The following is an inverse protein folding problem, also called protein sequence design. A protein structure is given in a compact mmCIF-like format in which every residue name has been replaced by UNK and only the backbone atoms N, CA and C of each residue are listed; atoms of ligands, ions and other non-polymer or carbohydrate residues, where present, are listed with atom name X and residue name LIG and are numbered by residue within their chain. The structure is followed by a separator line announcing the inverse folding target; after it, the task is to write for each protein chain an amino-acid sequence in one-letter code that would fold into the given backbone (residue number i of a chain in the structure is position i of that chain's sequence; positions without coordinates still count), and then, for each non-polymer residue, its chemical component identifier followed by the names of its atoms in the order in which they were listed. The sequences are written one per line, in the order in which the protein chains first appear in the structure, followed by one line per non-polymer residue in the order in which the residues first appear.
data_IF_908455070351
#
_entry.id   IF_908455070351
#
_cell.length_a   1.000
_cell.length_b   1.000
_cell.length_c   1.000
_cell.angle_alpha   90.00
_cell.angle_beta   90.00
_cell.angle_gamma   90.00
#
_symmetry.space_group_name_H-M   'P 1'
#
loop_
_entity.id
_entity.type
_entity.pdbx_description
1 polymer ?
#
# COMPACT_ATOMS: atom_id res chain seq x y z
N UNK A 1 -3.14 13.58 -22.96
CA UNK A 1 -2.83 14.12 -21.99
C UNK A 1 -2.27 13.07 -21.06
N UNK A 2 -0.87 14.36 -20.26
CA UNK A 2 0.18 13.40 -19.20
C UNK A 2 -0.59 13.75 -17.79
N UNK A 3 0.04 12.93 -16.89
CA UNK A 3 -0.30 12.69 -15.58
C UNK A 3 0.52 14.04 -14.98
N UNK A 4 1.71 13.78 -15.50
CA UNK A 4 2.47 15.16 -14.87
C UNK A 4 2.24 16.97 -15.18
N UNK A 5 0.83 16.65 -15.86
CA UNK A 5 0.93 18.16 -16.59
C UNK A 5 -0.62 18.59 -15.58
N UNK A 6 -1.51 17.51 -16.10
CA UNK A 6 -3.03 17.78 -15.24
C UNK A 6 -3.15 17.62 -14.73
N UNK A 7 -2.85 17.20 -12.89
CA UNK A 7 -3.17 15.85 -11.65
C UNK A 7 -4.76 16.28 -11.84
N UNK A 8 -5.28 16.89 -11.81
CA UNK A 8 -6.96 17.07 -11.46
C UNK A 8 -8.10 16.67 -11.87
N UNK A 9 -8.73 16.58 -11.13
CA UNK A 9 -9.77 15.74 -11.65
C UNK A 9 -11.00 16.26 -12.74
N UNK A 10 -10.65 17.70 -12.34
CA UNK A 10 -11.50 18.42 -13.28
C UNK A 10 -11.08 18.57 -14.27
N UNK A 11 -9.59 18.38 -14.62
CA UNK A 11 -9.23 18.59 -16.27
C UNK A 11 -9.56 17.31 -16.99
N UNK A 12 -9.14 16.08 -16.57
CA UNK A 12 -9.84 14.53 -17.01
C UNK A 12 -11.10 15.28 -17.47
N UNK A 13 -12.23 15.67 -16.23
CA UNK A 13 -13.69 15.89 -16.62
C UNK A 13 -13.42 17.39 -17.97
N UNK A 14 -13.15 18.05 -17.78
CA UNK A 14 -12.89 19.17 -18.86
C UNK A 14 -12.22 18.93 -20.10
N UNK A 15 -11.05 18.11 -19.92
CA UNK A 15 -10.50 17.49 -22.01
C UNK A 15 -11.09 16.51 -22.38
N UNK A 16 -10.71 15.50 -21.30
CA UNK A 16 -10.77 13.95 -21.49
C UNK A 16 -12.37 13.97 -21.49
N UNK A 17 -13.33 13.75 -20.93
CA UNK A 17 -14.91 13.32 -21.16
C UNK A 17 -15.35 14.28 -21.82
N UNK A 18 -14.94 15.82 -22.17
CA UNK A 18 -15.62 16.54 -23.08
C UNK A 18 -15.09 16.16 -24.41
N UNK A 19 -13.90 15.67 -24.77
CA UNK A 19 -12.88 15.12 -26.01
C UNK A 19 -13.65 13.79 -26.51
N UNK A 20 -13.92 12.93 -25.31
CA UNK A 20 -14.62 11.66 -25.51
C UNK A 20 -16.01 11.30 -26.51
N UNK A 21 -16.39 12.66 -26.39
CA UNK A 21 -18.29 12.82 -26.91
C UNK A 21 -17.98 13.53 -27.60
N UNK A 22 -17.56 14.52 -28.00
CA UNK A 22 -16.98 15.79 -29.23
C UNK A 22 -16.38 15.05 -30.31
N UNK A 23 -16.72 15.50 -31.12
CA UNK A 23 -16.45 15.72 -32.81
C UNK A 23 -15.22 16.14 -32.59
N UNK A 24 -14.13 16.07 -34.23
CA UNK A 24 -13.01 16.62 -33.90
C UNK A 24 -13.03 17.78 -35.36
N UNK A 25 -11.75 18.69 -35.27
CA UNK A 25 -11.53 19.71 -36.56
C UNK A 25 -10.35 19.24 -36.62
N UNK A 26 -10.26 19.43 -38.14
CA UNK A 26 -8.81 19.23 -38.49
C UNK A 26 -7.77 20.66 -38.25
N UNK A 27 -6.31 20.79 -38.13
CA UNK A 27 -5.69 22.04 -38.27
C UNK A 27 -6.39 22.98 -39.29
N UNK A 28 -7.18 22.93 -40.42
CA UNK A 28 -7.59 23.46 -41.13
C UNK A 28 -9.05 24.25 -40.50
N UNK A 29 -9.44 23.53 -39.37
CA UNK A 29 -10.71 24.32 -39.40
C UNK A 29 -12.35 23.56 -40.12
N UNK A 30 -11.63 22.35 -40.72
CA UNK A 30 -12.83 21.56 -41.36
C UNK A 30 -13.65 20.98 -39.98
N UNK A 31 -14.95 20.81 -40.37
CA UNK A 31 -15.55 19.64 -39.20
C UNK A 31 -15.53 18.13 -39.85
N UNK A 32 -15.35 17.23 -38.83
CA UNK A 32 -14.43 16.01 -39.05
C UNK A 32 -15.80 15.08 -37.74
N UNK A 33 -16.45 14.19 -39.06
CA UNK A 33 -17.67 13.57 -38.25
C UNK A 33 -16.87 12.25 -37.70
N UNK A 34 -17.12 11.94 -36.71
CA UNK A 34 -17.29 10.28 -36.30
C UNK A 34 -17.82 9.54 -37.21
N UNK A 35 -18.95 9.89 -37.98
CA UNK A 35 -19.92 8.90 -38.99
C UNK A 35 -19.07 9.06 -39.60
N UNK A 36 -18.43 9.41 -40.64
CA UNK A 36 -17.63 9.47 -41.65
C UNK A 36 -16.06 8.77 -41.36
N UNK A 37 -16.00 8.49 -40.21
CA UNK A 37 -14.35 7.54 -39.91
C UNK A 37 -13.38 8.46 -38.91
N UNK A 38 -14.06 9.70 -39.03
CA UNK A 38 -12.78 10.91 -38.11
C UNK A 38 -12.91 10.44 -36.75
N UNK A 39 -12.42 9.66 -36.10
CA UNK A 39 -12.23 9.84 -34.92
C UNK A 39 -10.90 10.44 -34.20
N UNK A 40 -11.25 10.75 -33.31
CA UNK A 40 -10.20 11.01 -32.39
C UNK A 40 -9.73 10.39 -31.13
N UNK A 41 -8.38 10.06 -31.05
CA UNK A 41 -7.86 9.18 -29.38
C UNK A 41 -7.29 10.13 -28.93
N UNK A 42 -8.04 9.36 -27.96
CA UNK A 42 -7.48 10.08 -26.77
C UNK A 42 -6.59 9.14 -25.72
N UNK A 43 -5.23 9.32 -25.43
CA UNK A 43 -4.41 8.86 -25.04
C UNK A 43 -4.10 9.45 -23.25
N UNK A 44 -4.33 8.80 -22.65
CA UNK A 44 -4.01 9.23 -21.30
C UNK A 44 -2.83 8.12 -20.39
N UNK A 45 -1.72 8.79 -20.45
CA UNK A 45 -0.61 8.50 -19.62
C UNK A 45 -0.42 8.45 -18.28
N UNK A 46 0.27 7.32 -17.82
CA UNK A 46 0.41 7.28 -16.41
C UNK A 46 -1.05 7.44 -15.43
N UNK A 47 -1.89 6.94 -15.59
CA UNK A 47 -3.40 6.98 -15.57
C UNK A 47 -3.12 6.48 -13.82
N UNK A 48 -2.66 5.64 -13.68
CA UNK A 48 -2.13 5.34 -11.99
C UNK A 48 -1.73 6.07 -11.24
N UNK A 49 -0.76 7.34 -11.84
CA UNK A 49 -0.45 8.21 -10.73
C UNK A 49 -1.40 9.56 -10.16
N UNK A 50 -2.62 9.28 -10.66
CA UNK A 50 -3.42 10.46 -10.11
C UNK A 50 -4.10 10.19 -8.82
N UNK A 51 -3.41 10.04 -8.05
CA UNK A 51 -3.67 9.36 -6.79
C UNK A 51 -3.11 10.04 -5.65
N UNK A 52 -2.70 11.53 -6.14
CA UNK A 52 -2.08 12.50 -4.54
C UNK A 52 -3.08 12.71 -3.69
N UNK A 53 -2.62 13.05 -2.72
CA UNK A 53 -3.25 13.37 -1.22
C UNK A 53 -4.75 14.36 -1.55
N UNK A 54 -4.34 15.11 -2.46
CA UNK A 54 -4.72 16.38 -3.33
C UNK A 54 -6.29 16.08 -4.24
N UNK A 55 -5.74 14.53 -4.01
CA UNK A 55 -6.76 14.34 -6.11
C UNK A 55 -7.75 13.64 -5.94
N UNK A 56 -9.16 13.53 -4.51
CA UNK A 56 -10.08 12.69 -4.46
C UNK A 56 -10.93 12.12 -5.48
N UNK A 57 -10.79 12.30 -6.87
CA UNK A 57 -11.84 12.32 -7.39
C UNK A 57 -11.53 12.00 -9.10
N UNK A 58 -9.69 11.25 -9.32
CA UNK A 58 -8.81 10.93 -10.44
C UNK A 58 -10.03 9.60 -11.28
N UNK A 59 -9.62 8.96 -9.71
CA UNK A 59 -10.69 7.39 -10.32
C UNK A 59 -12.12 7.10 -11.18
N UNK A 60 -13.07 7.74 -10.24
CA UNK A 60 -14.68 8.14 -10.53
C UNK A 60 -14.57 8.53 -12.13
N UNK A 61 -13.93 9.42 -12.37
CA UNK A 61 -13.31 10.37 -13.63
C UNK A 61 -13.23 9.40 -14.93
N UNK A 62 -11.91 8.68 -14.48
CA UNK A 62 -11.62 7.71 -15.33
C UNK A 62 -12.88 6.50 -15.78
N UNK A 63 -13.37 6.40 -14.20
CA UNK A 63 -14.53 4.93 -14.82
C UNK A 63 -15.23 5.96 -15.37
N UNK A 64 -16.16 7.09 -15.29
CA UNK A 64 -16.92 7.66 -16.55
C UNK A 64 -16.49 7.51 -17.64
N UNK A 65 -15.13 7.92 -17.72
CA UNK A 65 -14.65 8.15 -18.68
C UNK A 65 -15.01 7.13 -20.24
N UNK A 66 -13.87 5.87 -19.41
CA UNK A 66 -14.48 4.34 -19.91
C UNK A 66 -16.02 3.67 -20.40
N UNK A 67 -16.92 4.28 -19.41
CA UNK A 67 -18.11 3.77 -19.36
C UNK A 67 -19.03 4.67 -20.33
N UNK A 68 -18.80 5.88 -20.67
CA UNK A 68 -19.65 6.76 -21.68
C UNK A 68 -18.36 7.18 -22.67
N UNK A 69 -17.15 6.83 -23.08
CA UNK A 69 -16.88 7.12 -24.30
C UNK A 69 -17.35 6.51 -25.38
N UNK A 70 -17.65 7.82 -26.79
CA UNK A 70 -17.83 7.26 -28.00
C UNK A 70 -16.56 7.68 -29.12
N UNK A 71 -15.08 8.12 -28.23
CA UNK A 71 -14.12 8.03 -29.06
C UNK A 71 -13.19 6.61 -28.76
N UNK A 72 -12.07 6.27 -29.48
CA UNK A 72 -10.53 5.11 -28.89
C UNK A 72 -10.65 6.05 -27.71
N UNK A 73 -10.01 5.11 -26.27
CA UNK A 73 -9.36 5.70 -25.74
C UNK A 73 -8.05 4.58 -25.70
N UNK A 74 -6.98 5.24 -24.91
CA UNK A 74 -5.86 3.99 -24.89
C UNK A 74 -5.72 4.95 -23.13
N UNK A 75 -5.54 4.03 -22.09
CA UNK A 75 -4.99 4.17 -20.74
C UNK A 75 -3.83 3.41 -20.44
N UNK A 76 -2.42 3.99 -20.34
CA UNK A 76 -1.02 3.56 -19.92
C UNK A 76 -1.32 3.43 -18.86
N UNK A 77 -1.07 2.18 -17.82
CA UNK A 77 -0.58 2.35 -16.32
C UNK A 77 0.83 1.71 -16.02
N UNK A 78 1.26 2.24 -15.12
CA UNK A 78 2.54 1.37 -14.90
C UNK A 78 1.99 0.06 -13.41
N UNK A 79 0.80 0.35 -12.79
CA UNK A 79 0.29 -0.91 -11.67
C UNK A 79 -1.52 -0.79 -12.35
N UNK A 80 -2.08 -1.76 -13.58
CA UNK A 80 -3.00 -2.17 -13.79
C UNK A 80 -3.99 -2.86 -12.16
N UNK A 81 -3.39 -3.34 -11.65
CA UNK A 81 -4.01 -3.93 -10.16
C UNK A 81 -4.44 -2.70 -9.62
N UNK A 82 -3.75 -1.72 -8.33
CA UNK A 82 -3.95 -0.82 -8.16
C UNK A 82 -4.89 0.42 -8.66
N UNK A 83 -5.25 0.03 -10.17
CA UNK A 83 -6.49 0.78 -10.74
C UNK A 83 -7.82 0.44 -10.98
N UNK A 84 -7.71 -1.40 -11.16
CA UNK A 84 -8.63 -1.86 -11.29
C UNK A 84 -9.08 -2.33 -9.90
N UNK A 85 -8.40 -2.16 -8.63
CA UNK A 85 -8.72 -2.65 -7.48
C UNK A 85 -10.20 -1.96 -6.88
N UNK A 86 -9.86 -0.58 -7.46
CA UNK A 86 -10.69 0.64 -7.27
C UNK A 86 -11.77 1.10 -7.71
N UNK A 87 -12.21 0.05 -9.26
CA UNK A 87 -13.33 0.99 -10.04
C UNK A 87 -13.44 -0.88 -10.57
N UNK A 88 -14.37 -1.36 -10.51
CA UNK A 88 -15.02 -2.59 -11.68
C UNK A 88 -15.40 -2.13 -13.05
N UNK A 89 -15.62 -0.89 -13.37
CA UNK A 89 -16.16 -0.62 -14.33
C UNK A 89 -14.76 -0.69 -15.12
N UNK A 90 -13.60 0.11 -14.79
CA UNK A 90 -12.02 0.06 -15.47
C UNK A 90 -12.13 -1.46 -15.73
N UNK A 91 -12.04 -2.52 -14.88
CA UNK A 91 -11.61 -3.81 -15.13
C UNK A 91 -12.56 -4.58 -16.55
N UNK A 92 -13.69 -3.92 -16.27
CA UNK A 92 -14.23 -4.65 -16.98
C UNK A 92 -15.30 -4.52 -18.64
N UNK A 93 -14.58 -3.03 -18.45
CA UNK A 93 -14.80 -2.12 -19.87
C UNK A 93 -14.19 -1.79 -20.65
N UNK A 94 -12.75 -2.44 -20.35
CA UNK A 94 -11.20 -2.53 -20.92
C UNK A 94 -10.76 -3.58 -21.63
N UNK A 95 -9.75 -3.50 -22.81
CA UNK A 95 -9.12 -4.16 -23.04
C UNK A 95 -7.42 -4.32 -22.71
N UNK A 96 -7.12 -5.26 -22.05
CA UNK A 96 -6.16 -5.48 -21.20
C UNK A 96 -4.90 -5.62 -22.29
N UNK A 97 -3.80 -5.09 -22.60
CA UNK A 97 -2.68 -5.37 -23.58
C UNK A 97 -1.86 -5.38 -22.43
N UNK A 98 -1.26 -6.57 -22.64
CA UNK A 98 0.33 -6.29 -20.90
C UNK A 98 1.50 -6.42 -21.81
N UNK A 99 2.37 -5.33 -21.62
CA UNK A 99 3.20 -5.07 -22.05
C UNK A 99 4.66 -5.73 -20.95
N UNK A 100 5.01 -6.74 -21.93
CA UNK A 100 6.49 -7.93 -21.19
C UNK A 100 7.57 -7.01 -20.97
N UNK A 101 8.60 -6.78 -20.53
CA UNK A 101 9.82 -6.57 -20.24
C UNK A 101 10.39 -6.92 -21.46
N UNK A 102 11.48 -6.15 -21.93
CA UNK A 102 11.64 -6.65 -23.80
C UNK A 102 12.87 -7.51 -23.18
N UNK A 103 13.39 -8.28 -23.80
CA UNK A 103 14.07 -9.44 -24.11
C UNK A 103 15.50 -9.08 -24.36
N UNK A 104 16.20 -9.54 -23.59
CA UNK A 104 18.21 -9.25 -23.74
C UNK A 104 18.53 -9.00 -25.08
N UNK A 105 18.59 -10.40 -25.43
CA UNK A 105 18.38 -10.34 -27.00
C UNK A 105 18.18 -9.28 -28.22
N UNK A 106 16.78 -8.73 -28.04
CA UNK A 106 15.78 -7.74 -28.52
C UNK A 106 16.87 -6.56 -28.16
N UNK A 107 16.61 -6.17 -27.11
CA UNK A 107 17.15 -5.45 -26.48
C UNK A 107 18.65 -4.73 -27.20
N UNK A 108 19.81 -5.82 -27.19
CA UNK A 108 21.24 -6.46 -27.88
C UNK A 108 21.29 -5.44 -29.39
N UNK A 109 20.15 -6.05 -29.94
CA UNK A 109 19.86 -5.65 -31.44
C UNK A 109 19.93 -4.65 -31.73
N UNK A 110 18.70 -3.86 -30.76
CA UNK A 110 18.35 -2.34 -30.85
C UNK A 110 19.43 -1.34 -30.61
N UNK A 111 20.01 -1.54 -29.70
CA UNK A 111 21.42 -0.81 -28.92
C UNK A 111 22.52 -1.16 -29.87
N UNK A 112 22.71 -2.55 -30.67
CA UNK A 112 24.06 -2.47 -32.21
C UNK A 112 23.69 -1.45 -32.88
N UNK A 113 22.29 -1.69 -33.20
CA UNK A 113 21.57 -0.93 -34.37
C UNK A 113 21.97 0.63 -34.18
N UNK A 114 21.58 1.28 -33.07
CA UNK A 114 21.68 2.77 -32.39
C UNK A 114 23.28 3.21 -32.74
N UNK A 115 24.13 2.24 -31.77
CA UNK A 115 25.31 2.48 -32.13
C UNK A 115 26.37 2.18 -33.05
N UNK A 116 25.49 1.70 -34.02
CA UNK A 116 26.37 1.84 -35.55
C UNK A 116 26.03 2.80 -36.63
N UNK A 117 24.10 3.60 -36.14
CA UNK A 117 23.70 4.62 -36.74
C UNK A 117 24.57 6.19 -36.16
N UNK A 118 24.76 5.83 -34.85
CA UNK A 118 25.38 6.81 -34.56
C UNK A 118 27.55 7.14 -34.97
N UNK A 119 27.78 6.10 -35.31
CA UNK A 119 28.83 5.58 -35.44
C UNK A 119 29.81 4.88 -34.50
N UNK A 120 29.73 5.01 -33.38
CA UNK A 120 30.07 4.22 -31.85
C UNK A 120 30.50 3.08 -32.27
N UNK A 121 31.69 2.63 -31.34
CA UNK A 121 32.63 1.34 -31.56
C UNK A 121 31.95 0.60 -29.95
N UNK A 122 31.57 0.23 -29.88
CA UNK A 122 31.20 -0.29 -28.62
C UNK A 122 31.24 -1.96 -28.15
N UNK A 123 32.11 -1.91 -27.41
CA UNK A 123 32.61 -3.35 -26.84
C UNK A 123 31.24 -4.37 -26.62
N UNK A 124 31.21 -5.91 -26.76
CA UNK A 124 30.03 -6.46 -25.98
C UNK A 124 30.17 -6.60 -24.78
N UNK A 125 30.77 -6.43 -24.36
CA UNK A 125 30.80 -6.34 -22.59
C UNK A 125 29.93 -5.12 -21.90
N UNK A 126 29.98 -4.09 -23.04
CA UNK A 126 29.23 -2.94 -22.79
C UNK A 126 28.25 -2.86 -22.48
N UNK A 127 27.55 -3.50 -23.85
CA UNK A 127 26.11 -3.67 -23.83
C UNK A 127 25.62 -4.55 -23.05
N UNK A 128 26.28 -5.64 -22.42
CA UNK A 128 25.72 -7.08 -21.47
C UNK A 128 25.75 -6.24 -20.14
N UNK A 129 26.25 -5.28 -19.97
CA UNK A 129 26.31 -4.31 -18.70
C UNK A 129 25.17 -3.55 -18.55
N UNK A 130 25.11 -2.99 -19.78
CA UNK A 130 23.68 -1.94 -20.11
C UNK A 130 22.49 -2.67 -19.77
N UNK A 131 22.30 -3.81 -20.89
CA UNK A 131 21.19 -4.65 -20.30
C UNK A 131 20.66 -5.08 -19.70
N UNK A 132 22.05 -5.92 -18.20
CA UNK A 132 21.60 -6.22 -17.04
C UNK A 132 21.01 -4.88 -16.48
N UNK A 133 21.76 -3.42 -16.22
CA UNK A 133 21.43 -2.73 -15.46
C UNK A 133 20.30 -1.93 -15.79
N UNK A 134 19.63 -2.31 -16.79
CA UNK A 134 18.37 -2.36 -17.52
C UNK A 134 17.26 -2.44 -16.50
N UNK A 135 17.47 -3.91 -16.73
CA UNK A 135 16.10 -4.87 -16.06
C UNK A 135 14.66 -4.87 -17.34
N UNK A 136 15.58 -4.69 -18.45
CA UNK A 136 13.89 -5.13 -19.38
C UNK A 136 13.70 -3.65 -19.90
N UNK A 137 13.87 -2.06 -19.03
CA UNK A 137 13.76 -1.60 -19.49
C UNK A 137 14.58 -0.16 -20.63
N UNK A 138 14.11 -0.13 -22.11
CA UNK A 138 15.07 -0.24 -23.57
C UNK A 138 15.34 1.69 -23.14
N UNK A 139 14.44 2.47 -22.56
CA UNK A 139 14.72 3.96 -22.30
C UNK A 139 16.02 3.96 -21.44
N UNK A 140 15.77 2.93 -20.32
CA UNK A 140 16.85 3.23 -19.41
C UNK A 140 18.51 3.06 -19.91
N UNK A 141 18.25 1.44 -20.77
CA UNK A 141 18.75 1.05 -22.17
C UNK A 141 20.11 2.17 -22.96
N UNK A 142 18.76 3.21 -23.45
CA UNK A 142 19.36 3.73 -24.47
C UNK A 142 19.87 4.81 -23.72
N UNK A 143 19.52 5.15 -22.51
CA UNK A 143 20.36 6.35 -22.30
C UNK A 143 21.66 6.55 -21.37
N UNK A 144 21.48 4.75 -20.80
CA UNK A 144 23.52 3.99 -20.37
C UNK A 144 23.73 4.34 -21.81
N UNK A 145 23.52 3.84 -22.42
CA UNK A 145 24.43 3.95 -23.91
C UNK A 145 24.74 5.03 -24.00
N UNK A 146 23.86 6.06 -24.25
CA UNK A 146 24.35 7.61 -24.75
C UNK A 146 25.20 8.36 -23.35
N UNK A 147 24.84 8.02 -22.55
CA UNK A 147 26.11 8.61 -21.22
C UNK A 147 27.12 8.13 -21.38
N UNK A 148 27.71 6.78 -21.58
CA UNK A 148 28.66 6.16 -22.44
C UNK A 148 29.80 6.46 -24.02
N UNK A 149 28.42 6.70 -24.43
CA UNK A 149 28.90 7.63 -26.00
C UNK A 149 29.41 9.27 -25.43
N UNK A 150 28.54 9.47 -24.38
CA UNK A 150 28.76 11.07 -24.74
C UNK A 150 30.28 11.55 -23.58
N UNK A 151 31.46 11.49 -25.05
CA UNK A 151 32.55 11.71 -24.27
C UNK A 151 34.16 11.39 -25.50
N UNK A 152 33.69 10.44 -25.75
CA UNK A 152 34.23 9.03 -26.15
C UNK A 152 33.55 8.63 -27.36
N UNK A 153 34.21 8.84 -28.58
CA UNK A 153 33.95 7.76 -29.85
C UNK A 153 34.70 6.15 -29.91
N UNK A 154 35.55 6.03 -29.54
CA UNK A 154 36.59 4.66 -29.30
C UNK A 154 35.98 4.24 -27.75
N UNK A 155 35.07 2.98 -27.32
CA UNK A 155 35.25 2.64 -26.17
C UNK A 155 36.11 1.63 -25.73
N UNK A 156 36.79 1.46 -24.65
CA UNK A 156 37.72 0.63 -24.23
C UNK A 156 36.75 -0.37 -23.05
N UNK A 157 36.95 -1.98 -23.29
CA UNK A 157 36.31 -2.61 -22.21
C UNK A 157 36.28 -1.95 -20.80
N UNK A 158 37.33 -1.09 -20.30
CA UNK A 158 37.34 -0.65 -18.56
C UNK A 158 35.93 0.51 -18.96
N UNK A 159 35.15 0.92 -20.02
CA UNK A 159 34.83 1.99 -20.02
C UNK A 159 33.14 1.38 -19.73
N UNK A 160 32.89 0.27 -19.40
CA UNK A 160 31.92 -0.56 -18.69
C UNK A 160 31.92 -0.36 -17.23
N UNK A 161 33.08 0.01 -16.62
CA UNK A 161 33.14 0.23 -15.47
C UNK A 161 32.08 1.43 -15.09
N UNK A 162 32.43 2.66 -15.84
CA UNK A 162 31.90 3.85 -15.39
C UNK A 162 30.61 3.68 -15.19
N UNK A 163 30.14 2.57 -16.00
CA UNK A 163 28.34 2.38 -15.79
C UNK A 163 28.76 2.04 -14.23
N UNK A 164 28.64 2.25 -13.36
CA UNK A 164 28.64 1.41 -12.00
C UNK A 164 27.16 1.34 -11.73
N UNK A 165 26.64 -0.35 -11.25
CA UNK A 165 26.24 -0.96 -11.38
C UNK A 165 24.68 -0.17 -10.69
N UNK A 166 23.44 0.41 -11.47
CA UNK A 166 22.62 1.32 -11.35
C UNK A 166 21.74 0.43 -9.94
N UNK A 167 21.94 0.95 -8.45
CA UNK A 167 21.68 -0.27 -7.62
C UNK A 167 19.90 -0.32 -8.20
N UNK A 168 19.88 -1.75 -8.43
CA UNK A 168 18.53 -2.13 -8.72
C UNK A 168 17.86 -2.36 -7.55
N UNK A 169 17.10 -1.37 -6.97
CA UNK A 169 16.56 -1.90 -5.23
C UNK A 169 16.32 -3.15 -5.48
N UNK A 170 16.93 -4.27 -4.38
CA UNK A 170 17.24 -5.37 -4.42
C UNK A 170 15.68 -6.42 -4.02
N UNK A 171 14.85 -7.11 -4.33
CA UNK A 171 13.95 -7.41 -4.18
C UNK A 171 13.94 -8.28 -2.66
N UNK A 172 12.93 -8.34 -1.72
CA UNK A 172 13.05 -9.04 -0.36
C UNK A 172 13.13 -10.56 -0.58
N UNK A 173 12.74 -11.08 -1.79
CA UNK A 173 13.56 -12.39 -2.18
C UNK A 173 14.87 -12.60 -2.31
N UNK A 174 15.27 -11.66 -3.19
CA UNK A 174 16.99 -11.59 -3.44
C UNK A 174 17.38 -11.53 -2.00
N UNK A 175 16.72 -10.27 -1.21
CA UNK A 175 17.52 -11.20 0.26
C UNK A 175 16.96 -12.07 1.17
N UNK A 176 16.22 -12.46 1.23
CA UNK A 176 15.83 -13.74 1.79
C UNK A 176 16.79 -15.24 1.25
N UNK A 177 17.29 -15.11 -0.36
CA UNK A 177 18.21 -16.28 -0.50
C UNK A 177 19.48 -15.32 -0.18
N UNK A 178 19.94 -14.56 0.03
CA UNK A 178 20.87 -13.85 0.38
C UNK A 178 21.25 -14.54 1.71
N UNK A 179 20.09 -14.67 2.48
CA UNK A 179 20.37 -14.55 4.04
C UNK A 179 20.27 -15.87 4.50
N UNK A 180 19.03 -16.54 4.07
CA UNK A 180 18.47 -18.09 4.12
C UNK A 180 19.35 -19.29 3.32
N UNK A 181 19.37 -19.06 2.33
CA UNK A 181 20.00 -20.15 1.20
C UNK A 181 21.68 -20.04 1.24
N UNK A 182 22.31 -18.87 0.90
CA UNK A 182 23.68 -18.11 0.95
C UNK A 182 24.56 -18.28 2.27
N UNK A 183 25.45 -18.47 1.99
CA UNK A 183 26.39 -18.80 3.24
C UNK A 183 27.11 -17.25 3.37
N UNK A 184 27.16 -16.66 2.47
CA UNK A 184 27.95 -15.61 3.05
C UNK A 184 26.99 -13.98 3.77
N UNK A 185 27.51 -13.91 4.89
CA UNK A 185 27.08 -12.77 5.43
C UNK A 185 27.28 -11.66 4.84
N UNK A 186 28.33 -11.17 4.25
CA UNK A 186 28.64 -10.21 3.91
C UNK A 186 28.02 -9.60 2.43
N UNK A 187 27.69 -10.63 1.92
CA UNK A 187 27.05 -10.55 0.74
C UNK A 187 25.60 -10.34 1.06
N UNK A 188 24.97 -11.13 2.28
CA UNK A 188 23.57 -10.51 2.74
C UNK A 188 23.22 -9.26 3.09
N UNK A 189 24.50 -8.71 3.87
CA UNK A 189 24.21 -7.70 4.64
C UNK A 189 24.31 -6.02 3.36
N UNK A 190 25.20 -6.63 2.05
CA UNK A 190 24.77 -5.35 0.81
C UNK A 190 23.74 -5.75 0.64
N UNK A 191 22.97 -6.80 -0.27
CA UNK A 191 21.31 -6.75 -0.54
C UNK A 191 20.61 -6.23 0.53
N UNK A 192 21.00 -5.98 1.83
CA UNK A 192 20.24 -5.52 2.84
C UNK A 192 20.07 -3.94 3.01
N UNK A 193 21.54 -3.48 2.51
CA UNK A 193 21.76 -1.95 2.10
C UNK A 193 20.45 -1.49 0.87
N UNK A 194 20.70 -2.58 0.03
CA UNK A 194 20.08 -2.16 -1.37
C UNK A 194 18.62 -2.36 -1.76
N UNK A 195 18.38 -2.81 -0.37
CA UNK A 195 16.47 -3.04 -0.02
C UNK A 195 16.26 -2.14 0.81
N UNK A 196 15.41 -1.45 0.23
CA UNK A 196 14.59 0.16 0.86
C UNK A 196 13.34 -0.20 1.63
N UNK A 197 13.69 -1.29 2.74
CA UNK A 197 12.63 -1.99 3.63
C UNK A 197 13.35 -1.35 5.31
N UNK A 198 11.98 -1.57 6.21
CA UNK A 198 12.71 -1.54 7.84
C UNK A 198 13.06 -2.43 8.13
N UNK A 199 13.67 -2.47 9.07
CA UNK A 199 14.38 -3.65 9.24
C UNK A 199 13.40 -4.84 10.33
N UNK A 200 11.73 -3.75 10.84
CA UNK A 200 10.86 -4.36 11.34
C UNK A 200 10.39 -5.26 9.79
N UNK A 201 10.03 -4.63 8.65
CA UNK A 201 9.50 -5.60 7.52
C UNK A 201 10.24 -6.94 7.52
N UNK A 202 11.86 -6.42 7.25
CA UNK A 202 12.74 -7.61 7.52
C UNK A 202 12.59 -9.01 8.30
N UNK A 203 12.35 -8.71 8.98
CA UNK A 203 11.63 -9.73 10.54
C UNK A 203 10.94 -10.33 10.01
N UNK A 204 10.10 -9.69 9.62
CA UNK A 204 8.57 -10.49 9.49
C UNK A 204 8.93 -11.48 8.10
N UNK A 205 9.85 -10.94 7.35
CA UNK A 205 9.77 -11.91 6.43
C UNK A 205 10.82 -13.26 6.55
N UNK A 206 11.62 -12.83 7.23
CA UNK A 206 12.60 -14.05 8.20
C UNK A 206 11.38 -14.96 9.12
N UNK A 207 10.68 -14.27 9.81
CA UNK A 207 10.01 -15.14 10.81
C UNK A 207 8.92 -15.67 10.15
N UNK A 208 8.53 -15.60 8.99
CA UNK A 208 7.90 -16.68 7.68
C UNK A 208 8.38 -17.66 7.02
N UNK A 209 9.96 -16.69 6.73
CA UNK A 209 10.54 -18.08 5.84
C UNK A 209 11.63 -19.07 6.71
N UNK A 210 12.13 -18.61 7.59
CA UNK A 210 12.88 -19.45 8.53
C UNK A 210 12.65 -20.91 8.75
N UNK A 211 11.30 -21.11 8.97
CA UNK A 211 10.93 -22.36 8.98
C UNK A 211 10.95 -23.32 7.55
N UNK A 212 10.69 -22.38 6.67
CA UNK A 212 10.96 -23.09 5.15
C UNK A 212 12.16 -23.47 4.70
N UNK A 213 13.32 -22.67 5.42
CA UNK A 213 14.37 -22.96 5.35
C UNK A 213 15.06 -23.42 5.99
N UNK A 214 15.47 -23.15 6.75
CA UNK A 214 16.05 -24.29 8.48
C UNK A 214 14.85 -25.24 8.74
N UNK A 215 15.46 -26.74 8.25
CA UNK A 215 15.27 -27.93 8.63
C UNK A 215 15.69 -28.44 9.70
N UNK A 216 16.95 -28.08 10.25
CA UNK A 216 17.37 -28.58 11.82
C UNK A 216 16.76 -27.86 12.92
N UNK A 217 16.01 -28.66 14.21
CA UNK A 217 15.80 -27.77 14.96
C UNK A 217 16.66 -27.22 15.93
N UNK A 218 17.95 -26.89 15.76
CA UNK A 218 19.54 -26.35 16.63
C UNK A 218 19.86 -24.89 15.73
N UNK A 219 19.72 -24.88 14.63
CA UNK A 219 19.96 -24.05 13.50
C UNK A 219 18.21 -22.83 13.32
N UNK A 220 16.98 -23.79 13.18
CA UNK A 220 16.02 -22.99 13.72
C UNK A 220 16.07 -22.17 15.40
N UNK A 221 16.40 -22.74 16.21
CA UNK A 221 16.61 -22.38 17.50
C UNK A 221 17.66 -20.56 17.22
N UNK A 222 18.66 -21.65 16.98
CA UNK A 222 19.80 -19.98 16.69
C UNK A 222 19.27 -18.90 16.02
N UNK A 223 18.66 -19.24 14.70
CA UNK A 223 17.96 -18.32 13.93
C UNK A 223 16.24 -17.37 14.78
N UNK A 224 15.97 -18.14 15.48
CA UNK A 224 15.10 -17.42 16.13
C UNK A 224 15.46 -16.47 17.24
N UNK A 225 16.80 -17.29 18.55
CA UNK A 225 17.32 -16.37 19.37
C UNK A 225 17.63 -15.29 18.35
N UNK A 226 18.05 -15.34 17.07
CA UNK A 226 18.56 -13.87 16.82
C UNK A 226 17.57 -12.75 16.40
N UNK A 227 16.45 -13.54 16.09
CA UNK A 227 14.84 -12.51 15.40
C UNK A 227 14.04 -12.27 17.26
N UNK A 228 14.30 -12.97 17.72
CA UNK A 228 13.71 -12.58 19.33
C UNK A 228 15.14 -11.52 19.60
N UNK A 229 16.21 -11.33 19.70
CA UNK A 229 16.72 -9.82 20.02
C UNK A 229 16.70 -8.71 19.07
N UNK A 230 16.79 -9.40 17.62
CA UNK A 230 15.74 -7.73 17.01
C UNK A 230 14.43 -7.53 17.33
N UNK A 231 13.24 -8.44 18.00
CA UNK A 231 11.93 -7.81 18.30
C UNK A 231 12.65 -6.77 19.56
N UNK A 232 13.52 -7.02 20.58
CA UNK A 232 13.99 -6.54 21.73
C UNK A 232 14.37 -5.32 21.00
N UNK A 233 15.45 -4.68 20.29
CA UNK A 233 15.32 -3.86 19.79
C UNK A 233 14.74 -2.90 18.98
N UNK A 234 13.90 -3.43 18.02
CA UNK A 234 12.78 -2.59 17.75
C UNK A 234 11.86 -2.11 18.87
N UNK A 235 11.83 -2.92 19.77
CA UNK A 235 10.93 -2.34 21.26
C UNK A 235 11.20 -1.28 21.61
N UNK A 236 12.61 -0.94 21.97
CA UNK A 236 13.45 -0.16 21.83
C UNK A 236 13.48 0.88 20.83
N UNK A 237 13.24 1.02 20.03
CA UNK A 237 13.37 1.97 18.76
C UNK A 237 11.75 3.01 19.52
N UNK A 238 10.71 1.70 19.10
CA UNK A 238 9.57 2.34 19.43
C UNK A 238 9.26 3.02 20.57
N UNK A 239 10.18 2.58 21.97
CA UNK A 239 9.86 3.10 23.21
C UNK A 239 10.63 4.71 23.81
N UNK A 240 12.23 4.54 22.70
CA UNK A 240 12.82 5.58 23.07
C UNK A 240 13.12 6.67 21.54
N UNK A 241 12.15 6.87 20.42
CA UNK A 241 12.34 6.71 19.23
C UNK A 241 14.36 6.85 19.40
N UNK A 242 14.76 6.23 19.68
CA UNK A 242 16.44 6.29 19.40
C UNK A 242 16.54 5.24 18.18
N UNK A 243 16.67 5.93 16.63
CA UNK A 243 17.02 5.07 15.30
C UNK A 243 17.97 4.29 15.56
N UNK A 244 19.29 4.49 16.23
CA UNK A 244 20.46 4.04 16.25
C UNK A 244 20.61 2.96 16.36
N UNK A 245 19.36 2.25 17.23
CA UNK A 245 19.16 0.16 17.36
C UNK A 245 18.75 0.28 16.02
N UNK A 246 18.28 0.80 15.02
CA UNK A 246 18.15 0.04 13.63
C UNK A 246 19.16 -1.26 13.25
N UNK A 247 20.59 -0.57 13.27
CA UNK A 247 21.78 -1.05 12.98
C UNK A 247 21.84 -2.23 13.45
N UNK A 248 21.67 -2.54 14.97
CA UNK A 248 21.91 -3.91 15.60
C UNK A 248 20.88 -4.61 15.11
N UNK A 249 19.62 -4.31 15.20
CA UNK A 249 18.31 -4.86 14.44
C UNK A 249 18.78 -5.70 13.07
N UNK A 250 19.15 -4.96 12.33
CA UNK A 250 19.56 -4.93 11.09
C UNK A 250 20.70 -6.28 11.01
N UNK A 251 21.73 -6.04 11.56
CA UNK A 251 22.87 -7.01 12.11
C UNK A 251 22.11 -8.65 12.33
N UNK A 252 21.51 -8.30 13.48
CA UNK A 252 20.60 -9.54 13.74
C UNK A 252 19.98 -10.06 13.07
N UNK A 253 18.85 -9.59 11.95
CA UNK A 253 17.98 -10.10 11.24
C UNK A 253 19.32 -10.73 9.79
N UNK A 254 20.06 -10.40 9.21
CA UNK A 254 21.03 -10.23 8.15
C UNK A 254 21.65 -11.45 8.82
N UNK A 255 23.27 -10.80 9.32
CA UNK A 255 24.08 -11.85 9.87
C UNK A 255 23.76 -12.90 10.85
N UNK A 256 22.91 -12.81 11.95
CA UNK A 256 22.51 -13.64 12.70
C UNK A 256 22.08 -14.65 12.12
N UNK A 257 21.15 -14.24 11.68
CA UNK A 257 20.09 -15.34 10.71
C UNK A 257 20.76 -16.26 9.98
N UNK A 258 21.84 -15.64 9.40
CA UNK A 258 22.58 -16.20 8.26
C UNK A 258 23.83 -17.00 9.04
N UNK A 259 23.80 -16.49 9.92
CA UNK A 259 25.20 -17.29 10.54
C UNK A 259 24.42 -18.51 11.48
N UNK A 260 23.25 -18.69 11.74
CA UNK A 260 22.90 -19.57 12.74
C UNK A 260 23.06 -20.85 12.07
N UNK A 261 22.48 -20.94 10.46
CA UNK A 261 22.81 -22.28 9.97
C UNK A 261 23.87 -23.39 10.12
N UNK A 262 24.36 -24.43 10.67
CA UNK A 262 25.31 -25.46 10.82
C UNK A 262 25.62 -25.75 9.29
N UNK A 263 24.80 -25.52 8.07
CA UNK A 263 25.17 -26.69 6.81
C UNK A 263 24.14 -25.82 5.88
N UNK A 264 24.86 -25.73 4.79
CA UNK A 264 24.25 -25.22 3.69
C UNK A 264 23.53 -26.00 3.29
N UNK A 265 21.94 -25.26 2.57
CA UNK A 265 20.96 -26.14 2.25
C UNK A 265 20.30 -26.53 0.92
N UNK A 266 19.93 -27.64 0.57
CA UNK A 266 20.32 -28.42 -0.78
C UNK A 266 18.74 -28.48 -1.05
N UNK A 267 18.03 -27.57 -0.91
CA UNK A 267 16.48 -27.92 -1.76
C UNK A 267 16.32 -26.62 -2.19
N UNK A 268 15.31 -26.36 -3.14
CA UNK A 268 14.34 -25.12 -3.83
C UNK A 268 13.71 -25.08 -2.34
N UNK A 269 13.61 -23.57 -1.93
CA UNK A 269 12.26 -22.86 -0.89
C UNK A 269 11.95 -21.70 -1.91
N UNK A 270 10.57 -21.80 -2.14
CA UNK A 270 9.77 -20.52 -2.29
C UNK A 270 9.47 -19.39 -1.25
N UNK A 271 9.89 -18.55 -1.24
CA UNK A 271 9.94 -17.58 -0.39
C UNK A 271 8.55 -16.75 -0.52
N UNK A 272 7.92 -16.58 0.84
CA UNK A 272 6.68 -16.38 0.94
C UNK A 272 6.30 -14.87 1.54
N UNK A 273 5.52 -13.79 1.29
CA UNK A 273 5.20 -12.73 1.60
C UNK A 273 4.79 -13.17 2.69
N UNK A 274 4.74 -12.43 4.19
CA UNK A 274 4.26 -12.17 5.47
C UNK A 274 3.16 -12.46 6.19
N UNK A 275 2.47 -13.67 5.97
CA UNK A 275 1.58 -13.83 6.59
C UNK A 275 1.08 -13.20 7.86
N UNK A 276 1.49 -12.22 8.68
CA UNK A 276 1.46 -11.78 9.51
C UNK A 276 0.41 -10.55 9.63
N UNK A 277 1.18 -9.89 8.00
CA UNK A 277 0.79 -8.52 7.62
C UNK A 277 -0.51 -8.40 7.06
N UNK A 278 -0.85 -9.65 6.43
CA UNK A 278 -2.34 -10.20 5.89
C UNK A 278 -3.17 -10.38 6.71
N UNK A 279 -2.87 -11.04 7.97
CA UNK A 279 -3.88 -11.69 9.12
C UNK A 279 -4.52 -10.62 9.84
N UNK A 280 -3.26 -9.28 10.25
CA UNK A 280 -3.36 -8.24 10.64
C UNK A 280 -4.65 -7.04 9.86
N UNK A 281 -4.13 -6.78 8.98
CA UNK A 281 -5.19 -6.30 7.60
C UNK A 281 -6.62 -6.76 7.75
N UNK A 282 -6.62 -8.08 7.49
CA UNK A 282 -7.75 -9.09 7.25
C UNK A 282 -8.40 -9.02 8.58
N UNK A 283 -8.02 -8.91 10.13
CA UNK A 283 -8.50 -8.79 11.39
C UNK A 283 -8.82 -7.84 12.10
N UNK A 284 -8.60 -6.34 11.10
CA UNK A 284 -8.55 -4.82 11.21
C UNK A 284 -10.13 -4.81 12.50
N UNK A 285 -10.95 -4.78 10.99
CA UNK A 285 -12.25 -4.59 11.19
C UNK A 285 -12.99 -5.35 12.46
N UNK A 286 -12.73 -7.00 12.74
CA UNK A 286 -13.36 -7.32 13.71
C UNK A 286 -12.37 -6.74 14.53
N UNK A 287 -11.14 -6.46 15.07
CA UNK A 287 -10.93 -6.09 16.42
C UNK A 287 -11.26 -5.09 16.51
N UNK A 288 -11.76 -3.75 15.36
CA UNK A 288 -12.19 -2.69 15.79
C UNK A 288 -13.39 -2.56 16.40
N UNK A 289 -14.37 -3.33 15.80
CA UNK A 289 -16.04 -3.52 16.22
C UNK A 289 -15.66 -4.64 17.80
N UNK A 290 -14.42 -5.18 18.09
CA UNK A 290 -14.21 -6.15 19.42
C UNK A 290 -14.07 -5.03 20.67
N UNK A 291 -13.08 -3.96 20.13
CA UNK A 291 -12.58 -2.98 21.04
C UNK A 291 -13.69 -1.87 21.35
N UNK A 292 -14.46 -1.08 19.89
CA UNK A 292 -16.23 -0.70 20.27
C UNK A 292 -16.72 -0.94 21.27
N UNK A 293 -17.03 -2.15 20.61
CA UNK A 293 -17.90 -3.06 22.21
C UNK A 293 -17.42 -3.10 23.38
N UNK A 294 -16.08 -3.61 23.70
CA UNK A 294 -15.75 -3.71 24.57
C UNK A 294 -15.27 -2.40 25.26
N UNK A 295 -15.49 -0.98 24.56
CA UNK A 295 -15.77 -0.20 25.80
C UNK A 295 -16.42 0.36 26.20
N UNK A 296 -17.56 0.12 25.18
CA UNK A 296 -19.08 0.63 26.06
C UNK A 296 -19.10 -0.38 27.25
N UNK A 297 -19.01 -1.54 27.19
CA UNK A 297 -18.93 -2.41 28.52
C UNK A 297 -17.89 -2.28 29.60
N UNK A 298 -17.02 -1.44 29.30
CA UNK A 298 -15.71 -1.29 30.45
C UNK A 298 -16.28 -0.14 30.95
N UNK A 299 -17.07 1.00 30.24
CA UNK A 299 -17.26 2.02 30.73
C UNK A 299 -18.82 1.92 31.70
N UNK A 300 -19.56 0.51 31.43
CA UNK A 300 -20.56 0.25 32.74
C UNK A 300 -20.14 -0.34 33.64
N UNK A 301 -18.74 -1.07 33.37
CA UNK A 301 -18.23 -2.33 34.51
C UNK A 301 -17.14 -1.62 35.31
N UNK A 302 -17.09 -0.27 35.00
CA UNK A 302 -15.77 0.78 35.79
C UNK A 302 -14.17 -0.83 35.52
N UNK A 303 -14.27 -1.54 34.37
CA UNK A 303 -13.37 -2.38 34.13
C UNK A 303 -12.49 -1.73 32.98
N UNK A 304 -10.89 -2.03 33.03
CA UNK A 304 -10.48 -1.93 31.48
C UNK A 304 -11.05 -2.82 30.59
N UNK A 305 -10.88 -1.88 29.18
CA UNK A 305 -11.21 -2.25 27.74
C UNK A 305 -11.02 -3.54 27.53
N UNK A 306 -9.72 -4.06 28.01
CA UNK A 306 -8.89 -5.36 27.92
C UNK A 306 -9.62 -6.63 28.58
N UNK A 307 -9.78 -6.12 29.77
CA UNK A 307 -10.66 -7.23 30.89
C UNK A 307 -12.02 -7.00 30.47
N UNK A 308 -12.19 -6.85 29.81
CA UNK A 308 -13.87 -6.25 29.22
C UNK A 308 -13.99 -7.37 28.15
N UNK A 309 -13.12 -7.55 27.08
CA UNK A 309 -12.83 -8.19 25.79
C UNK A 309 -13.06 -9.59 25.92
N UNK A 310 -12.01 -9.81 27.56
CA UNK A 310 -11.30 -10.95 27.74
C UNK A 310 -12.80 -11.86 28.91
N UNK A 311 -13.14 -11.28 29.61
CA UNK A 311 -13.65 -11.62 30.74
C UNK A 311 -15.19 -11.41 30.52
N UNK A 312 -15.71 -10.67 29.78
CA UNK A 312 -16.74 -10.09 29.83
C UNK A 312 -17.29 -10.51 28.42
N UNK A 313 -16.48 -9.75 27.45
CA UNK A 313 -17.32 -9.94 25.44
C UNK A 313 -17.84 -11.41 25.80
N UNK A 314 -16.73 -12.49 25.87
CA UNK A 314 -17.30 -13.71 25.17
C UNK A 314 -18.71 -14.41 25.89
N UNK A 315 -18.81 -14.15 27.13
CA UNK A 315 -20.35 -14.62 27.61
C UNK A 315 -21.23 -13.34 27.51
N UNK A 316 -21.24 -12.32 27.38
CA UNK A 316 -22.17 -11.46 26.54
C UNK A 316 -22.69 -11.78 25.28
N UNK A 317 -22.02 -12.47 24.79
CA UNK A 317 -22.39 -12.78 22.89
C UNK A 317 -23.27 -14.21 23.25
N UNK A 318 -22.98 -15.09 24.12
CA UNK A 318 -23.28 -15.71 24.43
C UNK A 318 -25.06 -15.89 25.49
N UNK A 319 -25.47 -14.66 26.06
CA UNK A 319 -26.37 -14.37 26.45
C UNK A 319 -27.26 -13.57 25.91
N UNK A 320 -26.47 -12.56 24.58
CA UNK A 320 -27.46 -11.81 24.31
C UNK A 320 -27.63 -12.64 22.93
N UNK A 321 -27.42 -14.41 22.45
CA UNK A 321 -27.98 -14.63 21.76
C UNK A 321 -28.80 -15.58 22.36
N UNK A 322 -28.93 -15.92 23.15
CA UNK A 322 -30.02 -16.73 23.95
C UNK A 322 -31.15 -16.34 24.20
N UNK A 323 -31.52 -15.09 24.94
CA UNK A 323 -32.36 -14.16 25.86
C UNK A 323 -32.45 -12.99 24.61
N UNK A 324 -33.57 -12.89 24.75
CA UNK A 324 -34.24 -12.04 24.07
C UNK A 324 -34.50 -10.22 24.54
N UNK A 325 -34.63 -11.02 25.71
CA UNK A 325 -35.31 -9.66 26.85
C UNK A 325 -33.91 -8.84 27.08
N UNK A 326 -32.81 -9.65 27.50
CA UNK A 326 -31.66 -9.26 27.62
C UNK A 326 -30.91 -8.22 26.96
N UNK A 327 -30.86 -9.23 25.14
CA UNK A 327 -30.46 -8.45 24.45
C UNK A 327 -31.11 -7.06 24.35
N UNK A 328 -32.47 -6.69 24.04
CA UNK A 328 -32.69 -5.19 23.89
C UNK A 328 -32.48 -4.54 24.61
N UNK A 329 -32.45 -5.15 25.90
CA UNK A 329 -32.02 -3.84 27.45
C UNK A 329 -30.83 -3.60 27.30
N UNK A 330 -29.67 -4.46 26.35
CA UNK A 330 -28.29 -4.01 26.32
C UNK A 330 -28.29 -2.89 24.79
N UNK A 331 -28.74 -3.45 24.25
CA UNK A 331 -29.06 -2.40 23.13
C UNK A 331 -29.44 -1.13 23.41
N UNK A 332 -29.82 -0.83 24.24
CA UNK A 332 -30.58 0.10 24.88
C UNK A 332 -29.50 0.74 25.99
N UNK A 333 -29.01 0.14 26.51
CA UNK A 333 -28.14 0.76 27.57
C UNK A 333 -26.57 0.74 27.45
N UNK A 334 -25.99 0.09 26.42
CA UNK A 334 -25.05 -0.02 26.06
C UNK A 334 -24.62 1.18 24.75
N UNK A 335 -25.84 1.29 24.21
CA UNK A 335 -26.23 2.40 22.98
C UNK A 335 -25.36 1.67 21.69
N UNK A 336 -25.63 0.67 21.45
CA UNK A 336 -25.24 -0.44 20.58
C UNK A 336 -25.56 0.12 19.29
N UNK A 337 -24.52 0.05 18.11
CA UNK A 337 -24.96 0.75 16.81
C UNK A 337 -25.97 -0.65 15.98
N UNK A 338 -25.72 -0.57 15.06
CA UNK A 338 -26.35 -1.58 13.57
C UNK A 338 -25.88 -2.96 13.76
N UNK A 339 -24.42 -2.06 13.01
CA UNK A 339 -23.07 -3.03 12.73
C UNK A 339 -22.64 -4.10 14.24
N UNK A 340 -22.82 -3.53 15.71
CA UNK A 340 -22.06 -4.04 16.67
C UNK A 340 -23.13 -4.82 17.05
N UNK A 341 -24.55 -5.01 16.83
CA UNK A 341 -25.45 -5.87 17.20
C UNK A 341 -25.50 -7.21 16.04
N UNK A 342 -25.04 -6.66 15.03
CA UNK A 342 -24.97 -7.96 13.86
C UNK A 342 -24.01 -8.68 13.81
N UNK A 343 -22.99 -7.78 14.59
CA UNK A 343 -21.46 -8.55 14.71
C UNK A 343 -21.90 -9.46 16.23
N UNK A 344 -22.80 -9.21 17.34
CA UNK A 344 -22.98 -10.33 18.36
C UNK A 344 -24.13 -11.26 17.86
N UNK A 345 -24.58 -11.03 16.96
CA UNK A 345 -25.46 -11.84 16.75
C UNK A 345 -24.55 -12.89 15.68
N UNK A 346 -23.81 -12.58 15.17
CA UNK A 346 -23.05 -13.81 14.01
C UNK A 346 -23.72 -13.71 12.80
N UNK A 347 -24.63 -11.98 12.39
CA UNK A 347 -25.58 -12.54 11.35
C UNK A 347 -25.08 -10.88 10.08
N UNK A 348 -25.85 -11.13 8.89
CA UNK A 348 -25.32 -9.38 8.13
C UNK A 348 -26.34 -8.52 8.73
N UNK A 349 -25.54 -7.17 8.27
CA UNK A 349 -25.88 -6.12 9.23
C UNK A 349 -27.55 -5.30 8.36
N UNK A 350 -27.36 -5.87 7.18
CA UNK A 350 -29.03 -6.09 6.61
C UNK A 350 -29.96 -6.97 7.03
N UNK A 351 -30.21 -7.86 8.01
CA UNK A 351 -30.89 -8.94 8.42
C UNK A 351 -32.11 -8.38 9.13
N UNK A 352 -33.29 -8.91 8.39
CA UNK A 352 -34.75 -8.44 8.77
C UNK A 352 -34.77 -8.68 10.53
N UNK A 353 -34.18 -9.60 11.11
CA UNK A 353 -33.99 -9.45 12.92
C UNK A 353 -33.49 -8.26 13.46
N UNK A 354 -32.10 -7.89 12.84
CA UNK A 354 -31.22 -6.58 13.04
C UNK A 354 -32.21 -5.63 13.02
N UNK A 355 -32.81 -5.11 11.90
CA UNK A 355 -33.63 -3.92 11.35
C UNK A 355 -34.65 -4.07 12.45
N UNK A 356 -35.67 -5.12 12.70
CA UNK A 356 -36.18 -5.21 13.63
C UNK A 356 -35.99 -5.23 15.32
N UNK A 357 -35.01 -5.27 15.55
CA UNK A 357 -34.60 -5.15 17.06
C UNK A 357 -34.12 -3.62 17.55
N UNK A 358 -33.55 -3.11 15.96
CA UNK A 358 -32.80 -1.62 16.56
C UNK A 358 -34.49 -0.47 16.48
N UNK A 359 -35.02 -1.25 15.33
CA UNK A 359 -36.15 -0.11 15.80
C UNK A 359 -37.66 -0.70 17.07
N UNK A 360 -37.03 -1.93 17.95
CA UNK A 360 -37.70 -1.96 19.14
C UNK A 360 -37.08 -1.58 20.08
N UNK A 361 -36.23 -1.21 19.76
CA UNK A 361 -34.79 -0.29 21.08
C UNK A 361 -35.26 0.98 20.96
N UNK A 362 -35.32 1.96 20.08
CA UNK A 362 -35.92 2.86 19.80
C UNK A 362 -36.87 3.06 20.79
N UNK A 363 -37.65 2.10 19.95
CA UNK A 363 -39.21 2.60 20.98
C UNK A 363 -38.82 2.71 22.17
N UNK A 364 -38.13 1.64 22.64
CA UNK A 364 -38.46 1.90 24.20
C UNK A 364 -37.45 2.61 25.01
N UNK A 365 -36.35 3.33 24.30
CA UNK A 365 -36.16 4.75 24.65
C UNK A 365 -36.99 5.28 24.16
N UNK A 366 -37.84 6.04 23.20
CA UNK A 366 -38.48 6.86 23.38
C UNK A 366 -39.76 6.52 24.61
N UNK A 367 -40.22 5.43 24.90
CA UNK A 367 -41.13 5.24 26.57
C UNK A 367 -39.95 5.39 27.53
N UNK A 368 -39.02 5.61 27.87
CA UNK A 368 -38.07 5.45 29.00
C UNK A 368 -37.76 7.11 28.82
N UNK A 369 -37.77 7.97 28.30
CA UNK A 369 -37.35 9.64 27.81
C UNK A 369 -38.59 9.80 28.91
N UNK A 370 -38.45 10.51 29.74
CA UNK A 370 -39.67 11.32 30.53
C UNK A 370 -39.67 12.72 29.78
N UNK A 371 -40.95 13.15 29.32
CA UNK A 371 -40.91 14.87 28.71
C UNK A 371 -39.78 15.43 29.05
N UNK A 372 -39.23 16.18 28.71
CA UNK A 372 -38.25 16.81 29.54
C UNK A 372 -38.94 18.14 29.81
N UNK A 373 -39.11 18.11 31.04
CA UNK A 373 -39.77 19.01 31.77
C UNK A 373 -39.50 21.12 31.49
N UNK A 374 -40.33 21.51 31.19
CA UNK A 374 -39.72 23.60 31.20
C UNK A 374 -38.74 24.08 31.79
N UNK A 375 -37.74 23.99 31.48
CA UNK A 375 -36.68 24.71 32.98
C UNK A 375 -37.32 26.33 33.23
N UNK A 376 -37.17 26.31 34.76
CA UNK A 376 -37.77 27.48 35.01
C UNK A 376 -37.04 28.51 34.57
N UNK A 377 -37.64 29.84 34.39
CA UNK A 377 -36.81 30.56 34.03
C UNK A 377 -36.37 31.09 35.40
N UNK A 378 -35.17 31.49 35.34
CA UNK A 378 -34.51 32.16 36.82
C UNK A 378 -33.22 31.04 37.19
N UNK A 379 -31.90 31.28 36.69
CA UNK A 379 -30.47 31.72 37.38
C UNK A 379 -29.54 32.27 36.34
N UNK A 380 -29.59 33.31 36.55
CA UNK A 380 -28.53 34.61 36.04
C UNK A 380 -27.77 33.93 35.04
N UNK A 381 -27.12 34.47 34.07
CA UNK A 381 -26.66 34.43 33.09
C UNK A 381 -24.95 34.31 33.97
N UNK A 382 -24.53 33.50 34.18
CA UNK A 382 -22.63 33.80 34.12
C UNK A 382 -22.76 33.74 32.21
N UNK A 383 -21.80 34.72 31.98
CA UNK A 383 -21.00 34.71 31.10
C UNK A 383 -20.03 34.18 30.66
N UNK A 384 -19.60 32.37 30.63
CA UNK A 384 -18.55 31.77 30.07
C UNK A 384 -18.15 32.35 29.36
N UNK A 385 -16.85 33.22 29.52
CA UNK A 385 -15.74 33.66 28.66
C UNK A 385 -15.49 32.46 27.32
N UNK A 386 -15.75 32.68 25.96
CA UNK A 386 -15.35 31.61 24.60
C UNK A 386 -13.68 31.48 25.62
N UNK A 387 -13.70 29.94 25.70
CA UNK A 387 -12.28 29.48 26.02
C UNK A 387 -11.48 29.46 24.32
N UNK A 388 -10.68 30.16 24.57
CA UNK A 388 -9.07 30.50 23.19
C UNK A 388 -9.31 29.15 22.79
N UNK A 389 -9.49 28.73 21.60
CA UNK A 389 -8.84 27.50 20.80
C UNK A 389 -7.76 27.52 20.93
N UNK A 390 -6.49 26.70 21.22
CA UNK A 390 -5.37 26.93 20.95
C UNK A 390 -5.10 27.35 19.36
N UNK A 391 -4.04 28.43 19.56
CA UNK A 391 -3.13 28.90 18.30
C UNK A 391 -2.18 27.95 18.14
N UNK A 392 -2.39 27.46 16.36
CA UNK A 392 -1.61 26.77 15.59
C UNK A 392 -0.18 26.97 16.41
N UNK A 393 0.90 26.45 17.05
CA UNK A 393 2.34 26.45 17.29
C UNK A 393 2.96 27.02 16.19
N UNK A 394 3.47 28.14 15.96
CA UNK A 394 4.19 28.80 15.00
C UNK A 394 5.16 28.10 14.23
N UNK A 395 5.31 28.04 13.09
CA UNK A 395 6.22 27.67 11.94
C UNK A 395 7.39 27.26 12.82
N UNK A 396 7.51 26.26 12.58
CA UNK A 396 9.37 25.58 13.04
C UNK A 396 10.09 26.57 11.82
N UNK A 397 11.17 26.97 12.61
CA UNK A 397 12.41 28.17 12.19
C UNK A 397 12.58 26.80 11.17
N UNK A 398 13.08 27.44 9.85
CA UNK A 398 14.11 26.53 8.83
C UNK A 398 15.50 26.84 9.10
N UNK A 399 15.91 25.86 8.69
CA UNK A 399 17.65 25.19 9.32
C UNK A 399 18.43 26.31 8.68
N UNK A 400 18.18 27.61 8.30
CA UNK A 400 18.86 28.52 7.64
C UNK A 400 18.97 29.62 8.41
N UNK A 401 18.91 29.76 9.63
CA UNK A 401 18.51 31.01 10.53
C UNK A 401 19.08 31.12 11.97
N UNK A 402 20.37 29.91 11.57
CA UNK A 402 21.30 29.62 12.85
C UNK A 402 22.95 30.01 12.21
#
# INVERSE_FOLDING_TARGET
MNASDQRNADAIKKVAIRGSRSETFNDDGEFLSSKEGHLKLIILDEADNIFGREDSGGIPAIAELVANTRQPVILIVNDFYELSRKSSAIKNNTLQLKVSKVQAATMRNVLRRIAIDQGLEVPQRVFETIIENSNGDMRAAVRDLQAVGEGNADMGEDDAFVLESRMSVRSMYDLMRDILHESDSRRARRTAMDVDETPEHIMMWLDENVPLEYKDPQDLHRAFQHLARTSTFLARVTRRQYFGFWSYANDHNVIGVCSAKSRPNRGWVQYRFPGYIMKMSRSKGFRSMKTGISSKISEHTHTSTRRSAQDVLPYLVEIFKSDPEFRLSMISTLRLSTEEVAFLLDKKVDSAEVKKLMLESERQRASKEPSAKPVPEGVEEREERPERKPEPKGKQASLFEY
#
